data_IF_153898269759
#
_entry.id   IF_153898269759
#
_cell.length_a   1.000
_cell.length_b   1.000
_cell.length_c   1.000
_cell.angle_alpha   90.00
_cell.angle_beta   90.00
_cell.angle_gamma   90.00
#
_symmetry.space_group_name_H-M   'P 1'
#
loop_
_entity.id
_entity.type
_entity.pdbx_description
1 polymer ?
#
# COMPACT_ATOMS: atom_id res chain seq x y z
N UNK A 1 -44.37 -14.87 50.74
CA UNK A 1 -44.98 -15.83 49.73
C UNK A 1 -43.98 -17.10 49.88
N UNK A 2 -44.93 -18.53 49.89
CA UNK A 2 -44.31 -19.59 50.28
C UNK A 2 -43.71 -20.20 48.52
N UNK A 3 -42.94 -21.29 48.82
CA UNK A 3 -42.56 -21.91 48.09
C UNK A 3 -43.98 -22.60 46.86
N UNK A 4 -44.72 -22.59 47.67
CA UNK A 4 -45.46 -23.39 46.43
C UNK A 4 -46.27 -22.31 46.04
N UNK A 5 -46.56 -21.06 46.19
CA UNK A 5 -46.91 -20.21 45.26
C UNK A 5 -46.12 -19.55 44.16
N UNK A 6 -44.65 -19.55 44.40
CA UNK A 6 -43.84 -19.97 43.43
C UNK A 6 -44.04 -20.81 42.14
N UNK A 7 -44.34 -22.11 42.34
CA UNK A 7 -44.31 -22.95 41.53
C UNK A 7 -45.77 -22.80 40.64
N UNK A 8 -46.83 -22.32 41.46
CA UNK A 8 -48.04 -21.91 40.07
C UNK A 8 -48.00 -21.20 39.15
N UNK A 9 -47.10 -19.83 39.86
CA UNK A 9 -46.89 -18.82 38.84
C UNK A 9 -45.14 -18.96 37.92
N UNK A 10 -44.41 -19.64 38.08
CA UNK A 10 -43.20 -20.01 37.66
C UNK A 10 -43.15 -21.33 36.55
N UNK A 11 -44.09 -21.98 36.72
CA UNK A 11 -44.23 -23.36 36.01
C UNK A 11 -43.12 -23.79 35.95
N UNK A 12 -42.21 -24.20 37.23
CA UNK A 12 -40.85 -24.81 37.27
C UNK A 12 -41.03 -25.64 38.55
N UNK A 13 -40.15 -26.53 38.70
CA UNK A 13 -40.08 -27.72 39.78
C UNK A 13 -40.08 -27.18 41.06
N UNK A 14 -40.26 -27.45 42.20
CA UNK A 14 -40.30 -26.89 43.71
C UNK A 14 -38.69 -26.92 43.86
N UNK A 15 -37.94 -27.72 43.49
CA UNK A 15 -36.55 -27.96 43.67
C UNK A 15 -35.83 -26.72 43.28
N UNK A 16 -36.02 -26.66 41.52
CA UNK A 16 -35.24 -25.69 41.22
C UNK A 16 -35.45 -24.30 41.48
N UNK A 17 -37.05 -24.17 41.77
CA UNK A 17 -37.28 -22.88 43.02
C UNK A 17 -36.37 -22.30 44.38
N UNK A 18 -36.01 -23.86 45.32
CA UNK A 18 -35.31 -23.82 45.80
C UNK A 18 -34.11 -23.49 45.39
N UNK A 19 -33.44 -24.06 44.83
CA UNK A 19 -32.26 -24.01 44.60
C UNK A 19 -31.82 -22.64 44.08
N UNK A 20 -32.63 -21.87 43.33
CA UNK A 20 -32.69 -20.81 42.92
C UNK A 20 -32.56 -19.52 43.89
N UNK A 21 -33.62 -19.51 45.24
CA UNK A 21 -33.28 -19.05 46.22
C UNK A 21 -32.40 -19.14 46.76
N UNK A 22 -32.04 -20.27 47.16
CA UNK A 22 -30.68 -20.85 48.24
C UNK A 22 -29.18 -20.33 47.57
N UNK A 23 -29.47 -19.89 46.14
CA UNK A 23 -28.22 -19.68 45.63
C UNK A 23 -28.13 -18.06 45.60
N UNK A 24 -29.50 -17.39 45.64
CA UNK A 24 -29.67 -16.23 45.24
C UNK A 24 -29.52 -15.28 47.05
N UNK A 25 -29.56 -16.37 48.22
CA UNK A 25 -29.81 -15.90 49.55
C UNK A 25 -27.82 -16.26 49.96
N UNK A 26 -27.24 -16.80 49.32
CA UNK A 26 -26.27 -17.31 49.41
C UNK A 26 -24.91 -16.14 48.71
N UNK A 27 -25.13 -15.73 47.51
CA UNK A 27 -24.68 -15.01 46.87
C UNK A 27 -25.07 -13.01 46.44
N UNK A 28 -26.73 -12.77 46.69
CA UNK A 28 -27.11 -11.62 46.32
C UNK A 28 -26.58 -11.46 45.00
N UNK A 29 -27.10 -12.06 44.20
CA UNK A 29 -26.64 -12.39 42.52
C UNK A 29 -27.69 -12.84 42.22
N UNK A 30 -28.44 -12.14 40.73
CA UNK A 30 -29.03 -12.79 39.67
C UNK A 30 -28.36 -13.67 38.51
N UNK A 31 -27.49 -13.01 38.34
CA UNK A 31 -26.38 -13.76 36.93
C UNK A 31 -26.18 -14.84 37.14
N UNK A 32 -26.41 -15.92 36.56
CA UNK A 32 -26.39 -17.15 35.86
C UNK A 32 -24.49 -17.45 36.13
N UNK A 33 -23.87 -18.15 36.71
CA UNK A 33 -22.64 -18.67 37.05
C UNK A 33 -21.97 -18.96 35.39
N UNK A 34 -20.49 -18.07 35.20
CA UNK A 34 -20.11 -19.21 34.04
C UNK A 34 -19.49 -20.20 34.45
N UNK A 35 -20.65 -21.39 33.43
CA UNK A 35 -20.74 -22.99 33.28
C UNK A 35 -18.82 -23.33 33.57
N UNK A 36 -18.29 -24.00 33.69
CA UNK A 36 -17.27 -24.52 33.92
C UNK A 36 -16.74 -25.11 32.12
N UNK A 37 -16.43 -24.41 31.59
CA UNK A 37 -15.89 -25.35 30.19
C UNK A 37 -15.22 -26.10 29.56
N UNK A 38 -14.87 -27.15 28.72
CA UNK A 38 -13.81 -28.01 28.75
C UNK A 38 -12.37 -27.53 28.66
N UNK A 39 -11.57 -28.06 29.48
CA UNK A 39 -9.86 -27.58 29.42
C UNK A 39 -9.52 -27.54 28.61
N UNK A 40 -8.72 -26.36 28.07
CA UNK A 40 -8.28 -26.23 26.64
C UNK A 40 -7.11 -27.19 26.75
N UNK A 41 -6.56 -28.11 25.69
CA UNK A 41 -6.10 -28.59 24.75
C UNK A 41 -4.59 -27.98 24.99
N UNK A 42 -4.65 -26.85 24.55
CA UNK A 42 -3.34 -25.71 24.63
C UNK A 42 -3.14 -25.02 25.54
N UNK A 43 -2.32 -24.98 25.97
CA UNK A 43 -1.72 -24.47 27.24
C UNK A 43 -0.98 -23.14 26.89
N UNK A 44 -0.15 -22.40 27.83
CA UNK A 44 0.62 -21.43 28.00
C UNK A 44 1.88 -21.29 27.38
N UNK A 45 2.68 -22.68 27.42
CA UNK A 45 3.79 -23.35 27.29
C UNK A 45 3.31 -23.58 25.07
N UNK A 46 2.39 -24.01 24.85
CA UNK A 46 1.88 -24.52 23.75
C UNK A 46 1.62 -22.90 22.86
N UNK A 47 1.33 -22.06 23.65
CA UNK A 47 0.78 -20.71 23.02
C UNK A 47 2.01 -19.79 22.54
N UNK A 48 3.04 -20.19 23.92
CA UNK A 48 4.43 -19.27 23.38
C UNK A 48 5.34 -20.05 22.40
N UNK A 49 4.94 -21.69 21.74
CA UNK A 49 5.55 -21.85 20.95
C UNK A 49 4.64 -21.80 19.70
N UNK A 50 3.70 -21.95 19.28
CA UNK A 50 2.99 -20.86 18.25
C UNK A 50 3.14 -19.45 18.36
N UNK A 51 3.76 -18.48 19.06
CA UNK A 51 3.93 -17.25 18.82
C UNK A 51 5.08 -17.35 18.29
N UNK A 52 6.37 -18.56 18.54
CA UNK A 52 7.53 -18.20 17.97
C UNK A 52 7.69 -18.59 16.34
N UNK A 53 6.79 -19.85 16.32
CA UNK A 53 6.80 -20.01 14.96
C UNK A 53 6.24 -18.98 14.17
N UNK A 54 5.07 -18.26 14.61
CA UNK A 54 4.55 -17.12 13.87
C UNK A 54 6.10 -16.02 13.74
N UNK A 55 6.86 -15.67 14.75
CA UNK A 55 7.48 -14.58 14.17
C UNK A 55 8.56 -15.03 13.49
N UNK A 56 9.04 -16.47 13.60
CA UNK A 56 10.22 -17.10 12.51
C UNK A 56 9.80 -17.18 11.21
N UNK A 57 8.37 -17.64 11.25
CA UNK A 57 8.30 -17.67 9.22
C UNK A 57 6.93 -16.97 9.16
N UNK A 58 6.82 -15.40 8.99
CA UNK A 58 5.41 -15.18 9.02
C UNK A 58 4.61 -15.44 7.68
N UNK A 59 5.61 -15.66 6.52
CA UNK A 59 4.88 -16.03 5.43
C UNK A 59 4.53 -17.47 5.04
N UNK A 60 4.52 -17.81 6.12
CA UNK A 60 4.60 -19.69 6.03
C UNK A 60 2.95 -20.13 5.69
N UNK A 61 2.89 -21.10 5.67
CA UNK A 61 1.43 -21.63 5.53
C UNK A 61 0.60 -22.00 6.57
N UNK A 62 -0.66 -22.07 6.58
CA UNK A 62 -1.51 -22.76 7.99
C UNK A 62 -0.74 -24.41 8.48
N UNK A 63 -0.99 -25.02 7.27
CA UNK A 63 -0.53 -26.25 7.31
C UNK A 63 1.45 -26.81 7.88
N UNK A 64 2.10 -25.83 7.59
CA UNK A 64 3.41 -25.99 7.91
C UNK A 64 3.92 -25.27 8.80
N UNK A 65 2.68 -24.30 9.43
CA UNK A 65 2.60 -23.75 10.87
C UNK A 65 2.33 -24.97 11.79
N UNK A 66 1.41 -25.66 11.58
CA UNK A 66 0.89 -26.80 11.88
C UNK A 66 2.00 -27.99 12.43
N UNK A 67 2.13 -28.09 11.47
CA UNK A 67 3.17 -29.41 11.54
C UNK A 67 4.02 -28.99 12.04
N UNK A 68 4.86 -27.83 12.23
CA UNK A 68 6.50 -27.28 13.31
C UNK A 68 5.46 -27.12 14.07
N UNK A 69 4.21 -26.60 14.55
CA UNK A 69 3.73 -26.43 16.03
C UNK A 69 4.08 -28.15 16.07
N UNK A 70 3.33 -29.60 15.86
CA UNK A 70 3.41 -30.32 16.15
C UNK A 70 4.89 -31.04 16.10
N UNK A 71 5.92 -31.02 15.47
CA UNK A 71 7.11 -31.26 15.51
C UNK A 71 7.75 -30.83 16.53
N UNK A 72 7.36 -29.73 17.02
CA UNK A 72 8.43 -28.69 18.25
C UNK A 72 7.49 -28.94 19.75
N UNK A 73 6.19 -29.48 19.78
CA UNK A 73 5.37 -29.58 21.01
C UNK A 73 5.29 -30.78 21.26
N UNK A 74 4.74 -32.12 20.03
CA UNK A 74 4.49 -33.20 20.53
C UNK A 74 2.99 -33.58 20.35
N UNK A 75 2.42 -31.85 20.50
CA UNK A 75 0.89 -32.11 20.71
C UNK A 75 -0.12 -32.57 19.21
N UNK A 76 -0.59 -33.17 18.72
CA UNK A 76 -1.39 -33.56 17.93
C UNK A 76 -2.61 -32.62 17.93
N UNK A 77 -2.90 -31.69 16.97
CA UNK A 77 -3.75 -31.02 16.76
C UNK A 77 -4.03 -30.35 15.24
N UNK A 78 -5.60 -30.39 15.34
CA UNK A 78 -5.67 -29.88 13.60
C UNK A 78 -4.99 -28.41 13.22
N UNK A 79 -5.50 -28.38 12.17
CA UNK A 79 -5.26 -26.89 11.66
C UNK A 79 -5.79 -25.87 11.73
N UNK A 80 -7.16 -26.37 12.20
CA UNK A 80 -8.32 -25.67 12.56
C UNK A 80 -8.18 -24.98 13.51
N UNK A 81 -7.41 -25.87 14.94
CA UNK A 81 -7.79 -25.50 16.38
C UNK A 81 -6.22 -24.95 16.38
N UNK A 82 -5.44 -24.80 15.27
CA UNK A 82 -4.20 -23.87 15.73
C UNK A 82 -4.21 -22.72 14.78
N UNK A 83 -5.72 -22.65 13.62
CA UNK A 83 -5.73 -21.11 13.49
C UNK A 83 -6.56 -20.38 13.96
N UNK A 84 -7.43 -21.18 15.19
CA UNK A 84 -8.17 -20.19 17.04
C UNK A 84 -7.32 -19.90 17.39
N UNK A 85 -6.74 -20.76 17.69
CA UNK A 85 -5.13 -20.24 18.58
C UNK A 85 -4.47 -18.85 17.96
N UNK A 86 -4.12 -19.04 16.73
CA UNK A 86 -3.72 -18.00 15.91
C UNK A 86 -4.62 -16.31 16.54
N UNK A 87 -5.77 -16.91 15.94
CA UNK A 87 -6.55 -15.61 16.32
C UNK A 87 -6.67 -15.30 17.57
N UNK A 88 -6.79 -15.94 18.64
CA UNK A 88 -6.68 -15.47 19.86
C UNK A 88 -5.60 -15.10 20.59
N UNK A 89 -4.62 -14.97 19.83
CA UNK A 89 -2.71 -14.57 19.98
C UNK A 89 -3.03 -13.12 19.26
N UNK A 90 -4.37 -12.93 18.59
CA UNK A 90 -4.09 -11.55 17.93
C UNK A 90 -3.45 -12.04 16.52
N UNK A 91 -3.02 -12.83 16.16
CA UNK A 91 -2.75 -13.32 14.40
C UNK A 91 -3.57 -13.48 13.84
N UNK A 92 -3.43 -13.04 12.56
CA UNK A 92 -4.52 -12.88 11.44
C UNK A 92 -3.59 -12.98 10.12
N UNK A 93 -4.19 -14.02 9.27
CA UNK A 93 -3.90 -14.09 7.80
C UNK A 93 -4.02 -12.52 7.29
N UNK A 94 -3.08 -12.37 6.58
CA UNK A 94 -3.85 -10.81 5.83
C UNK A 94 -2.71 -11.38 4.46
N UNK A 95 -2.67 -10.64 3.10
CA UNK A 95 -1.92 -10.80 2.02
C UNK A 95 -1.06 -9.53 2.52
N UNK A 96 0.32 -9.98 2.31
CA UNK A 96 1.26 -9.59 2.02
C UNK A 96 1.51 -8.45 1.21
N UNK A 97 1.96 -7.26 1.67
CA UNK A 97 1.90 -5.94 0.83
C UNK A 97 2.67 -6.15 -0.25
N UNK A 98 2.76 -6.00 -1.73
CA UNK A 98 3.75 -6.02 -2.89
C UNK A 98 4.22 -4.68 -2.78
N UNK A 99 5.53 -4.56 -2.50
CA UNK A 99 6.22 -3.55 -2.61
C UNK A 99 7.64 -3.78 -2.82
N UNK A 100 8.56 -2.42 -3.42
CA UNK A 100 9.77 -2.87 -4.06
C UNK A 100 10.71 -3.28 -3.04
N UNK A 101 11.70 -4.13 -3.58
CA UNK A 101 12.57 -4.39 -2.15
C UNK A 101 13.57 -3.74 -2.03
N UNK A 102 13.56 -2.63 -0.84
CA UNK A 102 14.19 -1.59 -0.60
C UNK A 102 15.85 -2.33 -0.05
N UNK A 103 16.93 -2.11 -0.36
CA UNK A 103 18.50 -2.38 0.13
C UNK A 103 18.42 -1.84 1.19
N UNK A 104 19.61 -2.32 2.16
CA UNK A 104 20.18 -1.75 2.92
C UNK A 104 20.53 -0.46 2.82
N UNK A 105 21.73 -0.50 1.59
CA UNK A 105 21.87 0.66 1.01
C UNK A 105 21.03 1.79 1.15
N UNK A 106 20.17 1.13 -0.20
CA UNK A 106 18.88 2.75 -0.11
C UNK A 106 18.23 2.95 0.77
N UNK A 107 17.91 2.02 2.07
CA UNK A 107 16.93 2.58 3.03
C UNK A 107 17.88 3.83 3.82
N UNK A 108 19.52 3.52 3.91
CA UNK A 108 20.12 4.75 4.55
C UNK A 108 20.16 5.64 3.68
N UNK A 109 19.74 5.87 2.56
CA UNK A 109 20.06 7.12 1.96
C UNK A 109 18.76 7.94 2.21
N UNK A 110 17.43 7.07 1.91
CA UNK A 110 16.13 7.35 2.15
C UNK A 110 15.67 8.15 3.12
N UNK A 111 16.76 7.43 4.04
CA UNK A 111 16.68 7.91 6.09
C UNK A 111 17.74 9.09 6.09
N UNK A 112 18.45 9.07 5.55
CA UNK A 112 19.53 10.54 5.69
C UNK A 112 18.32 11.53 4.64
N UNK A 113 18.31 11.38 3.74
CA UNK A 113 17.49 12.39 2.96
C UNK A 113 16.12 12.85 3.11
N UNK A 114 15.13 11.70 3.76
CA UNK A 114 14.20 12.46 5.22
C UNK A 114 14.98 13.49 6.35
N UNK A 115 15.74 13.03 7.02
CA UNK A 115 16.08 13.73 8.46
C UNK A 115 16.61 15.06 7.61
N UNK A 116 17.05 15.42 6.44
CA UNK A 116 17.52 16.52 6.34
C UNK A 116 16.11 17.36 5.25
N UNK A 117 15.27 16.81 4.84
CA UNK A 117 13.75 17.41 4.77
C UNK A 117 12.68 17.56 5.65
N UNK A 118 13.03 16.86 6.66
CA UNK A 118 12.11 16.46 8.34
C UNK A 118 11.44 18.22 8.68
N UNK A 119 12.63 19.10 8.28
CA UNK A 119 11.75 20.24 8.87
C UNK A 119 11.31 21.24 7.66
N UNK A 120 11.28 20.88 6.66
CA UNK A 120 10.74 21.76 5.21
C UNK A 120 9.69 22.20 5.40
N UNK A 121 9.20 23.56 5.63
CA UNK A 121 7.79 23.99 5.68
C UNK A 121 7.18 23.50 3.97
N UNK A 122 5.85 23.53 4.22
CA UNK A 122 4.69 24.05 3.00
C UNK A 122 5.39 24.30 1.76
N UNK A 123 5.74 25.54 1.67
CA UNK A 123 6.39 26.64 0.82
C UNK A 123 7.80 26.15 0.41
N UNK A 124 8.66 25.46 0.87
CA UNK A 124 9.63 24.93 0.44
C UNK A 124 9.14 24.01 -0.10
N UNK A 125 8.31 22.64 -0.04
CA UNK A 125 7.87 21.84 -1.01
C UNK A 125 7.24 22.41 -1.73
N UNK A 126 6.34 23.72 -2.40
CA UNK A 126 5.61 24.07 -3.22
C UNK A 126 6.52 24.85 -4.44
N UNK A 127 7.98 25.00 -3.77
CA UNK A 127 8.96 25.49 -4.76
C UNK A 127 9.90 24.16 -5.75
N UNK A 128 9.43 22.95 -5.51
CA UNK A 128 9.64 21.78 -6.08
C UNK A 128 8.97 21.45 -7.58
N UNK A 129 9.70 20.92 -8.53
CA UNK A 129 8.63 20.65 -9.57
C UNK A 129 9.19 19.25 -9.70
N UNK A 130 8.48 18.67 -9.52
CA UNK A 130 8.24 17.01 -8.84
C UNK A 130 8.47 16.37 -10.98
N UNK A 131 8.71 15.10 -10.83
CA UNK A 131 9.24 14.52 -11.97
C UNK A 131 8.48 13.35 -11.95
N UNK A 132 7.84 12.89 -13.07
CA UNK A 132 7.32 11.59 -13.18
C UNK A 132 7.34 10.46 -14.24
N UNK A 133 7.72 9.55 -14.35
CA UNK A 133 8.45 8.60 -15.46
C UNK A 133 7.44 7.35 -15.20
N UNK A 134 6.36 7.03 -16.07
CA UNK A 134 5.24 6.06 -15.65
C UNK A 134 5.06 5.09 -16.95
N UNK A 135 5.20 4.16 -17.02
CA UNK A 135 4.56 2.76 -18.33
C UNK A 135 3.05 2.73 -17.94
N UNK A 136 2.51 2.61 -19.30
CA UNK A 136 1.19 2.18 -19.16
C UNK A 136 1.18 0.94 -20.23
N UNK A 137 0.56 -0.14 -20.03
CA UNK A 137 0.42 -1.27 -20.85
C UNK A 137 -0.92 -1.10 -21.55
N UNK A 138 -1.35 -1.59 -22.70
CA UNK A 138 -2.42 -1.88 -23.39
C UNK A 138 -3.20 -2.75 -22.09
N UNK A 139 -3.32 -3.81 -22.51
CA UNK A 139 -3.26 -4.78 -21.60
C UNK A 139 -2.76 -4.86 -19.93
N UNK A 140 -3.12 -4.44 -19.13
CA UNK A 140 -3.17 -4.57 -17.81
C UNK A 140 -3.26 -6.12 -17.00
N UNK A 141 -2.51 -6.83 -16.92
CA UNK A 141 -2.64 -8.47 -16.03
C UNK A 141 -3.03 -8.47 -14.96
N UNK A 142 -3.43 -7.35 -14.06
CA UNK A 142 -2.95 -7.19 -13.03
C UNK A 142 -4.48 -6.83 -12.10
N UNK A 143 -5.48 -7.67 -12.66
CA UNK A 143 -6.57 -7.55 -12.20
C UNK A 143 -7.38 -9.32 -12.31
N UNK A 144 -7.13 -9.66 -10.86
CA UNK A 144 -8.32 -10.86 -10.93
C UNK A 144 -10.15 -10.41 -11.02
N UNK A 145 -9.71 -11.15 -12.19
CA UNK A 145 -11.32 -10.86 -12.47
C UNK A 145 -12.24 -11.71 -11.42
N UNK A 146 -13.54 -11.58 -10.93
CA UNK A 146 -14.31 -12.60 -9.81
C UNK A 146 -15.47 -12.78 -10.71
N UNK A 147 -15.29 -13.39 -11.31
CA UNK A 147 -17.10 -14.36 -12.23
C UNK A 147 -18.29 -15.01 -11.32
N UNK A 148 -18.62 -15.03 -11.04
CA UNK A 148 -20.01 -16.33 -10.72
C UNK A 148 -20.15 -16.77 -11.79
N UNK A 149 -19.46 -17.99 -11.63
CA UNK A 149 -19.70 -19.00 -12.90
C UNK A 149 -18.84 -20.22 -12.83
N UNK A 150 -18.65 -21.05 -13.75
CA UNK A 150 -18.19 -22.45 -13.87
C UNK A 150 -16.68 -21.40 -14.69
N UNK A 151 -15.23 -22.11 -14.13
CA UNK A 151 -14.08 -21.34 -14.63
C UNK A 151 -13.30 -20.90 -16.14
N UNK A 152 -14.59 -22.49 -17.05
CA UNK A 152 -14.10 -22.46 -18.45
C UNK A 152 -15.38 -21.89 -19.27
N UNK A 153 -16.74 -20.62 -18.67
CA UNK A 153 -17.52 -20.98 -19.67
C UNK A 153 -17.18 -19.63 -20.06
N UNK A 154 -17.29 -19.07 -21.60
CA UNK A 154 -16.85 -18.20 -22.52
C UNK A 154 -17.10 -16.89 -21.67
N UNK A 155 -18.09 -16.61 -20.78
CA UNK A 155 -18.13 -15.13 -20.68
C UNK A 155 -17.37 -14.96 -19.01
N UNK A 156 -16.88 -16.05 -18.60
CA UNK A 156 -15.85 -15.86 -17.17
C UNK A 156 -14.40 -16.24 -17.67
N UNK A 157 -14.07 -16.70 -18.98
CA UNK A 157 -12.43 -16.40 -19.29
C UNK A 157 -12.52 -14.94 -19.66
N UNK A 158 -10.76 -14.59 -18.87
CA UNK A 158 -10.56 -13.36 -19.57
C UNK A 158 -9.64 -13.25 -20.73
N UNK A 159 -9.26 -12.52 -22.02
CA UNK A 159 -8.32 -13.16 -22.76
C UNK A 159 -7.18 -12.69 -22.44
N UNK A 160 -6.23 -13.51 -22.42
CA UNK A 160 -5.07 -13.03 -22.19
C UNK A 160 -4.18 -12.53 -23.27
N UNK A 161 -3.46 -11.80 -24.30
CA UNK A 161 -2.50 -11.56 -25.05
C UNK A 161 -1.29 -11.47 -24.90
N UNK A 162 -0.41 -12.09 -25.75
CA UNK A 162 0.99 -12.03 -25.81
C UNK A 162 1.34 -10.89 -25.42
N UNK A 163 2.48 -10.54 -24.57
CA UNK A 163 3.26 -9.20 -24.39
C UNK A 163 2.46 -8.21 -23.73
N UNK A 164 0.98 -8.44 -23.36
CA UNK A 164 0.25 -6.69 -22.91
C UNK A 164 -0.13 -6.36 -24.21
N UNK A 165 -0.43 -6.46 -25.09
CA UNK A 165 -0.64 -5.66 -26.68
C UNK A 165 0.36 -4.44 -26.77
N UNK A 166 1.46 -4.26 -26.11
CA UNK A 166 2.20 -3.33 -25.96
C UNK A 166 1.91 -2.07 -25.24
N UNK A 167 2.74 -0.97 -24.91
CA UNK A 167 2.72 0.09 -23.76
C UNK A 167 3.34 1.03 -24.61
N UNK A 168 3.06 2.36 -23.92
CA UNK A 168 3.74 3.74 -23.34
C UNK A 168 4.29 4.22 -22.31
N UNK A 169 5.53 4.67 -22.64
CA UNK A 169 6.70 5.21 -21.54
C UNK A 169 6.25 6.65 -21.74
N UNK A 170 5.56 7.43 -20.75
CA UNK A 170 5.62 8.75 -20.67
C UNK A 170 6.06 9.52 -19.52
N UNK A 171 6.64 10.82 -20.36
CA UNK A 171 7.33 11.67 -19.52
C UNK A 171 6.41 12.90 -18.55
N UNK A 172 6.01 12.83 -17.43
CA UNK A 172 5.71 14.23 -16.64
C UNK A 172 6.68 15.27 -15.39
N UNK A 173 5.83 16.39 -15.38
CA UNK A 173 6.22 16.88 -14.14
C UNK A 173 4.78 17.51 -13.43
N UNK A 174 4.72 17.89 -12.53
CA UNK A 174 3.80 18.66 -11.78
C UNK A 174 4.06 19.68 -10.73
N UNK A 175 3.50 20.32 -10.43
CA UNK A 175 4.02 21.43 -9.02
C UNK A 175 2.73 21.52 -8.31
N UNK A 176 2.80 22.18 -7.25
CA UNK A 176 1.69 22.87 -6.43
C UNK A 176 0.91 23.87 -7.25
N UNK A 177 1.60 24.79 -8.30
CA UNK A 177 0.53 25.58 -8.87
C UNK A 177 0.12 25.27 -10.66
N UNK A 178 0.81 23.45 -10.88
CA UNK A 178 -0.17 23.19 -12.29
C UNK A 178 0.52 21.64 -12.63
N UNK A 179 0.03 20.88 -13.57
CA UNK A 179 0.41 19.98 -14.46
C UNK A 179 0.99 20.45 -15.64
N UNK A 180 2.39 19.94 -15.85
CA UNK A 180 2.77 19.60 -17.21
C UNK A 180 2.12 19.12 -18.28
N UNK A 181 2.06 19.40 -19.31
CA UNK A 181 1.86 17.87 -20.24
C UNK A 181 2.38 16.66 -20.13
N UNK A 182 1.73 15.97 -20.60
CA UNK A 182 2.74 14.56 -20.87
C UNK A 182 3.48 14.81 -22.04
N UNK A 183 4.99 14.20 -21.80
CA UNK A 183 5.37 13.50 -23.07
C UNK A 183 5.72 12.77 -23.47
N UNK A 184 5.22 12.05 -24.67
CA UNK A 184 5.68 10.66 -25.12
C UNK A 184 7.14 9.92 -25.27
N UNK A 185 7.44 9.12 -24.32
CA UNK A 185 8.95 8.77 -24.93
C UNK A 185 8.81 7.35 -25.87
N UNK A 186 9.04 7.68 -27.16
CA UNK A 186 9.66 6.58 -27.96
C UNK A 186 10.34 6.26 -27.84
N UNK A 187 10.37 4.85 -27.62
CA UNK A 187 11.60 3.57 -27.39
C UNK A 187 12.08 4.23 -26.26
N UNK A 188 13.90 3.53 -26.12
CA UNK A 188 14.63 3.90 -24.80
C UNK A 188 14.98 5.27 -24.32
N UNK A 189 14.58 5.83 -23.43
CA UNK A 189 14.82 6.92 -22.83
C UNK A 189 16.87 6.93 -23.41
N UNK A 190 17.11 8.10 -23.51
CA UNK A 190 18.97 8.13 -23.36
C UNK A 190 19.07 9.26 -23.05
N UNK A 191 20.50 9.81 -23.31
CA UNK A 191 20.64 11.18 -22.52
C UNK A 191 20.45 12.62 -23.48
N UNK A 192 20.34 12.63 -24.75
CA UNK A 192 19.90 13.41 -25.59
C UNK A 192 18.49 13.74 -25.52
N UNK A 193 17.95 12.40 -25.67
CA UNK A 193 16.23 12.45 -25.55
C UNK A 193 15.97 13.40 -23.93
N UNK A 194 16.80 12.75 -22.92
CA UNK A 194 16.17 13.70 -21.48
C UNK A 194 17.05 14.79 -21.92
N UNK A 195 18.03 15.43 -22.84
CA UNK A 195 17.92 17.00 -21.88
C UNK A 195 16.90 17.81 -23.21
N UNK A 196 16.90 17.03 -24.52
CA UNK A 196 15.49 17.50 -25.47
C UNK A 196 13.90 17.69 -24.78
N UNK A 197 13.81 17.06 -23.65
CA UNK A 197 12.57 16.79 -22.84
C UNK A 197 12.92 18.23 -21.66
N UNK A 198 14.15 17.83 -21.15
CA UNK A 198 14.31 18.68 -20.25
C UNK A 198 14.22 20.71 -20.99
N UNK A 199 14.60 20.69 -21.95
CA UNK A 199 14.93 22.42 -22.79
C UNK A 199 13.18 22.44 -23.32
N UNK A 200 12.22 21.61 -23.82
CA UNK A 200 11.18 21.61 -24.46
C UNK A 200 10.16 21.35 -23.38
N UNK A 201 9.77 20.76 -22.15
CA UNK A 201 8.88 20.90 -21.25
C UNK A 201 9.57 21.48 -19.98
N UNK A 202 10.23 20.36 -19.58
CA UNK A 202 10.52 21.02 -17.96
C UNK A 202 11.38 22.79 -18.28
N UNK A 203 11.84 23.44 -18.72
CA UNK A 203 12.41 24.71 -18.05
C UNK A 203 11.10 25.41 -18.86
N UNK A 204 10.65 25.21 -19.65
CA UNK A 204 9.09 26.21 -20.12
C UNK A 204 8.13 26.18 -18.90
N UNK A 205 8.07 25.13 -18.33
CA UNK A 205 7.12 24.83 -16.96
C UNK A 205 8.06 25.73 -15.76
N UNK A 206 9.33 25.42 -15.39
CA UNK A 206 9.84 26.06 -14.12
C UNK A 206 9.45 27.57 -14.70
N UNK A 207 9.62 28.01 -15.54
CA UNK A 207 9.85 29.45 -15.78
C UNK A 207 8.07 29.91 -15.51
N UNK A 208 7.04 28.94 -16.09
CA UNK A 208 5.62 29.54 -16.41
C UNK A 208 5.35 29.62 -14.62
N UNK A 209 5.55 28.63 -13.60
CA UNK A 209 5.37 28.59 -12.09
C UNK A 209 5.83 28.99 -11.22
N UNK A 210 7.64 29.50 -11.35
CA UNK A 210 8.19 30.01 -10.43
C UNK A 210 9.10 31.16 -10.96
N UNK A 211 8.95 31.55 -12.45
CA UNK A 211 9.61 32.92 -12.45
C UNK A 211 11.30 32.44 -12.45
N UNK A 212 11.86 33.66 -11.97
CA UNK A 212 12.92 33.59 -11.38
C UNK A 212 13.34 33.41 -9.78
N UNK A 213 11.82 33.12 -9.49
CA UNK A 213 11.68 32.72 -7.82
C UNK A 213 12.52 31.70 -7.89
N UNK A 214 12.91 31.27 -6.29
CA UNK A 214 13.99 29.56 -5.87
C UNK A 214 12.79 28.55 -6.47
N UNK A 215 13.46 27.61 -7.48
CA UNK A 215 13.21 26.69 -7.58
C UNK A 215 13.65 25.27 -7.56
N UNK A 216 12.91 24.06 -7.32
CA UNK A 216 13.95 22.88 -6.99
C UNK A 216 13.46 21.81 -8.08
N UNK A 217 14.33 21.20 -9.26
CA UNK A 217 14.17 20.26 -10.02
C UNK A 217 14.25 19.09 -9.79
N UNK A 218 13.25 17.99 -9.34
CA UNK A 218 13.57 16.64 -8.74
C UNK A 218 14.29 16.04 -9.67
N UNK A 219 15.67 15.37 -9.25
CA UNK A 219 16.48 14.42 -10.11
C UNK A 219 16.67 12.97 -9.45
N UNK A 220 15.89 11.89 -9.84
CA UNK A 220 16.63 11.16 -8.95
C UNK A 220 18.29 10.10 -9.71
N UNK A 221 18.53 9.43 -9.34
CA UNK A 221 20.17 8.77 -9.81
C UNK A 221 20.13 7.77 -11.05
N UNK A 222 19.39 8.15 -11.78
CA UNK A 222 19.13 6.77 -13.31
C UNK A 222 20.70 7.84 -13.77
N UNK A 223 21.51 6.84 -14.59
CA UNK A 223 22.39 6.66 -15.26
C UNK A 223 22.31 8.12 -16.16
N UNK A 224 21.16 8.23 -16.91
CA UNK A 224 20.58 8.74 -17.88
C UNK A 224 20.64 10.44 -17.39
N UNK A 225 20.03 10.68 -16.32
CA UNK A 225 20.18 12.02 -15.29
C UNK A 225 21.72 12.32 -14.82
N UNK A 226 22.10 11.04 -14.41
CA UNK A 226 23.55 12.20 -14.23
C UNK A 226 24.29 11.56 -14.97
N UNK A 227 23.98 12.03 -16.42
CA UNK A 227 24.84 11.59 -17.49
C UNK A 227 25.84 12.86 -17.66
N UNK A 228 26.96 12.92 -18.07
CA UNK A 228 27.90 14.45 -18.20
C UNK A 228 26.68 15.50 -18.88
N UNK A 229 26.02 14.86 -19.87
CA UNK A 229 25.01 15.85 -20.85
C UNK A 229 24.24 16.78 -19.61
N UNK A 230 23.28 15.71 -18.79
CA UNK A 230 22.24 16.26 -18.64
C UNK A 230 23.07 17.14 -17.56
N UNK A 231 23.67 16.98 -16.73
CA UNK A 231 24.78 17.74 -15.77
C UNK A 231 25.41 18.96 -16.22
N UNK A 232 26.06 19.06 -17.26
CA UNK A 232 26.14 20.18 -18.14
C UNK A 232 24.75 21.45 -18.51
N UNK A 233 23.95 20.42 -18.61
CA UNK A 233 22.66 21.22 -19.12
C UNK A 233 22.37 22.26 -17.88
N UNK A 234 21.78 21.12 -16.28
CA UNK A 234 21.39 21.41 -15.50
C UNK A 234 22.05 23.28 -15.11
N UNK A 235 23.95 22.69 -15.13
CA UNK A 235 24.67 23.98 -14.81
C UNK A 235 24.54 24.66 -15.66
N UNK A 236 24.61 24.97 -16.93
CA UNK A 236 24.34 25.95 -18.21
C UNK A 236 23.10 26.63 -18.06
N UNK A 237 21.71 25.97 -17.66
CA UNK A 237 20.69 26.59 -17.41
C UNK A 237 20.23 26.94 -16.11
N UNK A 238 21.12 27.05 -15.04
CA UNK A 238 21.13 27.30 -13.92
C UNK A 238 20.15 26.46 -12.58
N UNK A 239 19.39 25.63 -13.36
CA UNK A 239 18.56 24.53 -12.32
C UNK A 239 19.08 23.86 -11.35
N UNK A 240 18.74 24.66 -10.23
CA UNK A 240 18.84 23.64 -8.66
C UNK A 240 18.06 22.67 -9.12
N UNK A 241 18.76 21.52 -8.62
CA UNK A 241 18.47 20.12 -8.41
C UNK A 241 18.21 20.04 -6.79
N UNK A 242 16.86 19.19 -6.65
CA UNK A 242 16.79 18.09 -5.57
C UNK A 242 16.76 16.48 -5.78
N UNK A 243 18.20 16.62 -5.16
CA UNK A 243 18.45 14.59 -5.22
C UNK A 243 17.76 14.47 -4.44
N UNK A 244 17.60 13.20 -5.63
CA UNK A 244 15.74 12.08 -4.92
C UNK A 244 17.13 10.64 -4.59
N UNK A 245 16.58 10.54 -3.67
CA UNK A 245 16.72 8.86 -3.22
C UNK A 245 16.30 7.67 -4.08
N UNK A 246 17.50 6.89 -4.69
CA UNK A 246 16.50 5.50 -4.82
C UNK A 246 15.39 4.79 -4.57
N UNK A 247 14.44 4.42 -5.22
CA UNK A 247 13.19 3.65 -4.72
C UNK A 247 12.52 4.31 -3.21
N UNK A 248 12.01 5.29 -4.00
CA UNK A 248 10.96 6.43 -2.93
C UNK A 248 9.85 5.78 -3.62
N UNK A 249 8.76 4.86 -3.94
CA UNK A 249 7.49 5.10 -4.65
C UNK A 249 6.62 5.91 -3.70
N UNK A 250 6.92 5.35 -3.01
CA UNK A 250 6.13 5.68 -1.36
C UNK A 250 5.91 7.25 -1.15
N UNK A 251 6.95 7.77 -1.87
CA UNK A 251 6.85 10.21 -1.90
C UNK A 251 6.29 10.38 -3.40
N UNK A 252 6.38 9.40 -4.56
CA UNK A 252 5.45 9.99 -5.82
C UNK A 252 4.55 9.17 -5.97
N UNK A 253 3.23 9.87 -6.48
CA UNK A 253 1.80 8.87 -7.44
C UNK A 253 1.16 9.42 -7.77
N UNK A 254 1.85 10.23 -8.57
CA UNK A 254 0.65 11.04 -10.24
C UNK A 254 0.28 10.16 -10.98
N UNK A 255 1.21 9.07 -11.15
CA UNK A 255 1.32 8.50 -11.95
C UNK A 255 0.55 6.98 -11.73
N UNK A 256 0.34 6.76 -10.41
CA UNK A 256 -0.87 6.01 -9.65
C UNK A 256 -2.33 6.17 -9.95
N UNK A 257 -2.49 7.60 -9.96
CA UNK A 257 -3.75 9.06 -9.97
C UNK A 257 -4.16 8.38 -11.51
N UNK A 258 -3.27 8.37 -12.58
CA UNK A 258 -3.37 8.53 -13.86
C UNK A 258 -4.10 7.28 -14.28
N UNK A 259 -3.58 6.03 -13.71
CA UNK A 259 -3.53 4.55 -13.66
C UNK A 259 -4.88 4.38 -13.30
N UNK A 260 -4.61 4.87 -12.07
CA UNK A 260 -6.68 4.82 -11.41
C UNK A 260 -7.62 5.30 -12.09
N UNK A 261 -7.58 6.26 -12.98
CA UNK A 261 -8.29 7.05 -14.28
C UNK A 261 -8.69 6.21 -15.17
N UNK A 262 -7.41 5.41 -15.16
CA UNK A 262 -7.43 4.52 -17.03
C UNK A 262 -8.57 3.84 -16.33
N UNK A 263 -8.27 3.00 -15.25
CA UNK A 263 -9.08 1.55 -15.03
C UNK A 263 -10.60 2.10 -14.38
N UNK A 264 -10.66 2.95 -14.49
CA UNK A 264 -12.45 3.30 -14.29
C UNK A 264 -13.56 3.19 -15.38
N UNK A 265 -12.55 3.77 -17.18
CA UNK A 265 -13.08 4.17 -18.01
C UNK A 265 -13.79 3.03 -18.27
N UNK A 266 -14.75 3.13 -18.94
CA UNK A 266 -15.78 1.94 -19.52
C UNK A 266 -15.38 1.75 -20.59
N UNK A 267 -14.50 2.37 -21.56
CA UNK A 267 -14.15 1.64 -22.91
C UNK A 267 -12.51 1.68 -22.24
N UNK A 268 -11.78 0.09 -22.01
CA UNK A 268 -10.37 -0.02 -21.97
C UNK A 268 -9.68 0.20 -23.68
N UNK A 269 -9.19 1.16 -23.56
CA UNK A 269 -7.97 1.24 -24.81
C UNK A 269 -7.45 0.27 -25.94
N UNK A 270 -7.79 -0.49 -27.09
CA UNK A 270 -7.43 -1.31 -27.36
C UNK A 270 -6.16 -1.25 -28.33
N UNK A 271 -5.85 -0.15 -28.92
CA UNK A 271 -4.39 0.24 -29.53
C UNK A 271 -3.70 0.96 -28.70
N UNK A 272 -2.36 1.16 -28.91
CA UNK A 272 -1.11 2.32 -28.16
C UNK A 272 -1.81 3.59 -28.37
N UNK A 273 -1.98 3.61 -29.64
CA UNK A 273 -2.67 4.88 -30.48
C UNK A 273 -3.66 5.60 -28.96
N UNK A 274 -4.86 4.89 -28.77
CA UNK A 274 -5.70 5.13 -27.73
C UNK A 274 -5.53 4.93 -26.68
N UNK A 275 -4.33 4.08 -26.46
CA UNK A 275 -3.83 4.13 -24.68
C UNK A 275 -2.94 5.65 -24.89
N UNK A 276 -2.31 6.06 -25.62
CA UNK A 276 -1.86 7.03 -25.99
C UNK A 276 -2.95 8.76 -25.38
N UNK A 277 -3.63 8.43 -25.95
CA UNK A 277 -4.94 9.73 -25.96
C UNK A 277 -5.36 9.43 -24.31
N UNK A 278 -6.06 8.12 -24.34
CA UNK A 278 -6.64 8.14 -22.96
C UNK A 278 -5.61 8.71 -21.25
N UNK A 279 -4.37 8.27 -21.31
CA UNK A 279 -3.62 8.42 -20.64
C UNK A 279 -3.01 10.15 -21.29
N UNK A 280 -2.78 10.46 -21.59
CA UNK A 280 -3.23 12.36 -21.69
C UNK A 280 -3.92 12.94 -21.24
N UNK A 281 -5.34 12.27 -21.82
CA UNK A 281 -6.53 12.64 -21.08
C UNK A 281 -6.92 12.36 -19.85
N UNK A 282 -7.05 11.50 -18.98
CA UNK A 282 -6.06 11.05 -17.88
C UNK A 282 -5.47 11.81 -16.86
N UNK A 283 -4.67 12.51 -17.77
CA UNK A 283 -3.76 13.06 -17.04
C UNK A 283 -3.91 14.70 -16.86
N UNK A 284 -4.95 15.18 -18.31
CA UNK A 284 -5.57 16.59 -17.71
C UNK A 284 -6.45 16.85 -16.75
N UNK A 285 -7.07 15.84 -16.85
CA UNK A 285 -8.32 15.61 -15.87
C UNK A 285 -7.96 15.47 -14.53
N UNK A 286 -6.71 15.44 -14.06
CA UNK A 286 -6.14 15.22 -12.80
C UNK A 286 -6.59 17.14 -11.74
N UNK A 287 -7.61 16.46 -11.06
CA UNK A 287 -7.94 17.92 -10.30
C UNK A 287 -6.84 18.35 -9.65
N UNK A 288 -6.90 19.82 -9.07
CA UNK A 288 -5.69 20.41 -8.36
C UNK A 288 -5.29 20.14 -7.23
N UNK A 289 -6.74 19.89 -6.75
CA UNK A 289 -6.65 18.98 -5.14
C UNK A 289 -5.73 18.06 -5.23
N UNK A 290 -6.08 17.03 -5.85
CA UNK A 290 -5.62 15.82 -6.06
C UNK A 290 -3.29 16.04 -5.97
N UNK A 291 -2.78 16.85 -6.98
CA UNK A 291 -1.39 16.81 -6.45
C UNK A 291 -0.83 17.97 -5.50
N UNK A 292 -1.96 19.23 -5.60
CA UNK A 292 -1.98 19.77 -3.61
C UNK A 292 -1.89 19.01 -2.86
N UNK A 293 -2.89 17.95 -2.70
CA UNK A 293 -3.02 17.16 -1.43
C UNK A 293 -1.61 15.99 -1.02
N UNK A 294 -0.82 15.63 -2.31
CA UNK A 294 0.37 15.35 -2.60
C UNK A 294 1.49 15.66 -1.70
N UNK A 295 1.79 17.08 -2.02
CA UNK A 295 2.63 18.25 -1.08
C UNK A 295 2.50 18.61 -0.36
N UNK A 296 1.08 18.61 0.27
CA UNK A 296 0.75 18.59 1.46
C UNK A 296 0.70 17.61 2.30
N UNK A 297 0.85 16.45 2.10
CA UNK A 297 1.49 15.09 2.84
C UNK A 297 2.70 14.87 2.62
N UNK A 298 3.81 15.29 1.97
CA UNK A 298 5.27 15.16 2.21
C UNK A 298 6.26 15.05 3.56
N UNK A 299 5.55 15.72 4.35
CA UNK A 299 5.81 16.02 5.57
C UNK A 299 5.84 14.69 6.15
N UNK A 300 4.74 14.28 6.38
CA UNK A 300 3.58 13.01 6.98
C UNK A 300 4.89 11.71 6.15
N UNK A 301 4.57 11.89 4.96
CA UNK A 301 5.52 10.83 4.23
C UNK A 301 6.80 10.33 4.61
N UNK A 302 7.49 11.72 4.49
CA UNK A 302 8.84 11.85 5.20
C UNK A 302 8.96 11.21 6.96
N UNK A 303 8.36 11.73 7.85
CA UNK A 303 8.10 10.98 8.75
C UNK A 303 8.05 9.55 9.03
N UNK A 304 7.04 9.38 7.75
CA UNK A 304 6.57 7.70 7.92
C UNK A 304 8.29 6.61 7.67
N UNK A 305 8.91 7.40 6.49
CA UNK A 305 9.88 6.69 6.42
C UNK A 305 11.40 7.16 7.55
N UNK A 306 11.52 8.03 8.29
CA UNK A 306 12.34 8.14 9.26
C UNK A 306 11.88 7.25 10.16
N UNK A 307 10.54 6.46 11.11
CA UNK A 307 9.88 5.90 11.66
C UNK A 307 10.42 4.34 11.07
N UNK A 308 9.97 4.26 9.58
CA UNK A 308 10.41 2.95 9.51
C UNK A 308 12.27 2.63 9.56
N UNK A 309 13.08 3.45 9.39
CA UNK A 309 14.37 4.13 9.12
C UNK A 309 14.78 3.61 7.53
N UNK A 310 13.89 3.72 7.05
CA UNK A 310 14.23 4.14 5.58
C UNK A 310 13.75 2.69 4.93
N UNK A 311 12.91 1.56 5.67
CA UNK A 311 12.06 0.87 4.95
C UNK A 311 11.06 1.64 4.26
N UNK A 312 10.05 0.41 3.96
CA UNK A 312 8.84 0.84 3.22
C UNK A 312 7.32 1.02 4.28
N UNK A 313 7.26 2.08 3.50
CA UNK A 313 5.65 2.73 4.38
C UNK A 313 4.40 2.43 3.66
N UNK A 314 3.59 2.74 4.78
CA UNK A 314 2.05 2.77 3.99
C UNK A 314 1.66 3.24 2.81
N UNK A 315 1.93 4.43 2.36
CA UNK A 315 1.91 5.48 1.70
C UNK A 315 2.32 4.92 0.27
#
# INVERSE_FOLDING_TARGET
MSDKDFKKVLEKPKSTVSDVIVKWKRRGSEAAEKRTSRPKILGERSRRTLKRIVKQNLKSSLVEKSQEFQSSSGISVSSRTVRREFKHLGSHGRAAAHKSNITLQNAKHRLQWCRAHRHWTLDMWKTVLWRDESRFTVWQLDGRAFGFGEHFFSDCIVPTVKFGGGSIMVWGCFSWFGLNPLVPVIGNMNSEMYVGILDNAALPTLWQYFGEGPFLFQRDNCSIHTSRLAQTWFDKMGVRKLDWPSQNPDLEHLGDESERRLRIQPNRPSSLQALTSAVMDAWKAIPMVTYQKLVENLPKRVQAVIHAKGGPTSY
#
